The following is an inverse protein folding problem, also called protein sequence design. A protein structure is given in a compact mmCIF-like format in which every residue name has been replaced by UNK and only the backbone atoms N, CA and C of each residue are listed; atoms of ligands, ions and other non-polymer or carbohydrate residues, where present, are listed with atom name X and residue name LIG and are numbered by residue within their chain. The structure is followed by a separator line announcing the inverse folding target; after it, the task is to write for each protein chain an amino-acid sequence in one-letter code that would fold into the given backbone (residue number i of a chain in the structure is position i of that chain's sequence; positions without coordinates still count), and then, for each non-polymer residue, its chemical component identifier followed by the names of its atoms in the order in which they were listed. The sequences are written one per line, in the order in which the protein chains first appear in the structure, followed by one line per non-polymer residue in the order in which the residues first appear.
data_IF_900224003032
#
_entry.id   IF_900224003032
#
_cell.length_a   1.000
_cell.length_b   1.000
_cell.length_c   1.000
_cell.angle_alpha   90.00
_cell.angle_beta   90.00
_cell.angle_gamma   90.00
#
_symmetry.space_group_name_H-M   'P 1'
#
loop_
_entity.id
_entity.type
_entity.pdbx_description
1 polymer ?
#
# COMPACT_ATOMS: atom_id res chain seq x y z
N UNK A 1 1.29 35.36 -4.76
CA UNK A 1 2.93 34.74 -4.41
C UNK A 1 3.27 34.32 -3.07
N UNK A 2 3.20 33.03 -2.88
CA UNK A 2 4.19 32.77 -2.06
C UNK A 2 4.31 30.96 -2.41
N UNK A 3 5.57 30.76 -2.91
CA UNK A 3 6.24 30.03 -3.39
C UNK A 3 6.46 28.86 -2.26
N UNK A 4 6.29 27.59 -2.15
CA UNK A 4 6.20 26.97 -1.55
C UNK A 4 7.60 25.95 -2.34
N UNK A 5 8.39 25.75 -2.50
CA UNK A 5 9.88 24.90 -2.42
C UNK A 5 9.48 23.50 -2.58
N UNK A 6 9.24 23.16 -3.75
CA UNK A 6 8.97 21.56 -3.91
C UNK A 6 10.40 20.78 -3.76
N UNK A 7 11.24 21.20 -3.18
CA UNK A 7 12.69 20.66 -3.21
C UNK A 7 13.69 20.10 -2.30
N UNK A 8 12.56 18.76 -1.09
CA UNK A 8 13.37 18.09 -0.19
C UNK A 8 12.65 16.23 -0.50
N UNK A 9 11.85 15.80 -0.89
CA UNK A 9 11.19 14.26 -1.08
C UNK A 9 11.59 13.66 -1.70
N UNK A 10 13.01 13.36 -1.78
CA UNK A 10 13.79 12.13 -2.49
C UNK A 10 14.70 11.54 -1.33
N UNK A 11 14.94 11.20 -0.01
CA UNK A 11 15.57 10.22 0.23
C UNK A 11 14.83 9.13 0.71
N UNK A 12 15.86 7.91 0.95
CA UNK A 12 15.24 6.45 0.94
C UNK A 12 13.92 7.19 2.16
N UNK A 13 12.74 6.18 2.22
CA UNK A 13 12.23 6.85 3.03
C UNK A 13 12.40 6.02 4.66
N UNK A 14 13.19 5.24 4.38
CA UNK A 14 14.11 4.48 5.42
C UNK A 14 15.60 4.68 5.25
N UNK A 15 15.84 5.33 6.81
CA UNK A 15 16.83 5.45 6.82
C UNK A 15 17.77 5.07 8.06
N UNK A 16 19.43 4.27 7.67
CA UNK A 16 19.89 3.41 9.04
C UNK A 16 20.50 4.60 9.80
N UNK A 17 20.24 4.19 11.32
CA UNK A 17 20.50 4.59 12.50
C UNK A 17 22.04 5.07 12.48
N UNK A 18 22.18 6.37 12.26
CA UNK A 18 23.61 6.75 12.71
C UNK A 18 24.13 7.97 13.22
N UNK A 19 24.59 8.11 14.01
CA UNK A 19 25.17 9.05 15.29
C UNK A 19 25.40 10.62 14.59
N UNK A 20 25.67 10.37 13.68
CA UNK A 20 25.94 11.48 12.33
C UNK A 20 25.43 12.48 11.42
N UNK A 21 24.59 11.69 11.29
CA UNK A 21 23.29 12.00 9.92
C UNK A 21 22.36 13.30 10.74
N UNK A 22 22.79 14.41 10.99
CA UNK A 22 21.86 15.37 11.23
C UNK A 22 20.70 15.67 10.21
N UNK A 23 20.46 15.04 9.20
CA UNK A 23 19.30 14.82 8.40
C UNK A 23 17.97 14.16 8.75
N UNK A 24 18.01 13.31 9.84
CA UNK A 24 16.69 12.29 10.22
C UNK A 24 15.88 13.00 10.99
N UNK A 25 15.28 14.24 10.22
CA UNK A 25 13.73 14.56 10.62
C UNK A 25 12.58 14.03 11.22
N UNK A 26 12.14 13.08 12.35
CA UNK A 26 11.26 12.47 11.92
C UNK A 26 9.65 13.62 11.53
N UNK A 27 8.69 12.72 11.30
CA UNK A 27 7.58 13.17 10.76
C UNK A 27 6.51 13.69 11.47
N UNK A 28 6.43 15.18 11.79
CA UNK A 28 5.11 14.80 12.97
C UNK A 28 3.84 15.38 11.92
N UNK A 29 3.23 14.65 12.98
CA UNK A 29 1.13 14.35 12.50
C UNK A 29 0.81 14.90 13.88
N UNK A 30 -0.43 15.51 13.41
CA UNK A 30 -1.17 15.53 14.49
C UNK A 30 -1.95 14.35 14.44
N UNK A 31 -2.30 13.77 15.86
CA UNK A 31 -2.56 12.75 16.23
C UNK A 31 -3.98 13.15 17.73
N UNK A 32 -5.23 12.23 17.74
CA UNK A 32 -5.58 12.24 19.00
C UNK A 32 -5.37 11.69 20.31
N UNK A 33 -5.42 12.41 21.00
CA UNK A 33 -4.80 11.83 22.62
C UNK A 33 -6.19 10.84 23.21
N UNK A 34 -5.76 9.58 23.22
CA UNK A 34 -6.24 8.75 23.95
C UNK A 34 -7.01 9.25 25.58
N UNK A 35 -6.15 9.57 25.81
CA UNK A 35 -6.13 9.89 27.42
C UNK A 35 -7.22 10.97 27.67
N UNK A 36 -6.93 12.40 26.92
CA UNK A 36 -7.68 13.02 27.15
C UNK A 36 -8.84 13.80 25.96
N UNK A 37 -8.53 12.91 25.23
CA UNK A 37 -9.31 13.72 23.52
C UNK A 37 -8.83 14.79 22.99
N UNK A 38 -8.07 15.44 23.23
CA UNK A 38 -7.17 16.68 22.54
C UNK A 38 -6.53 16.31 22.10
N UNK A 39 -6.10 17.26 20.73
CA UNK A 39 -5.28 16.52 19.83
C UNK A 39 -3.59 16.67 20.51
N UNK A 40 -3.16 15.89 20.06
CA UNK A 40 -1.13 16.23 20.37
C UNK A 40 -0.57 15.60 18.86
N UNK A 41 0.68 15.41 19.26
CA UNK A 41 1.76 15.17 18.12
C UNK A 41 2.24 13.84 18.22
N UNK A 42 2.25 13.42 16.90
CA UNK A 42 3.04 12.18 16.95
C UNK A 42 3.80 11.89 15.88
N UNK A 43 5.28 11.90 16.50
CA UNK A 43 6.43 12.01 15.57
C UNK A 43 6.89 10.63 15.58
N UNK A 44 6.87 10.03 14.07
CA UNK A 44 7.47 9.38 12.82
C UNK A 44 8.49 9.40 12.84
N UNK A 45 9.69 8.37 13.18
CA UNK A 45 10.91 8.07 12.22
C UNK A 45 10.86 6.68 12.27
N UNK A 46 11.04 7.28 10.83
CA UNK A 46 11.48 5.79 9.97
C UNK A 46 13.17 5.44 9.85
N UNK A 47 12.72 4.51 10.29
CA UNK A 47 14.77 3.69 10.42
C UNK A 47 15.25 2.19 10.43
N UNK A 48 16.30 2.20 10.19
CA UNK A 48 16.79 0.66 9.85
C UNK A 48 17.93 0.85 10.84
N UNK A 49 17.41 -0.08 11.79
CA UNK A 49 18.53 -1.27 12.93
C UNK A 49 19.28 -2.63 12.77
N UNK A 50 20.62 -2.37 12.86
CA UNK A 50 21.46 -3.95 12.37
C UNK A 50 20.26 -4.92 13.25
N UNK A 51 20.37 -6.15 12.46
CA UNK A 51 19.50 -7.06 12.83
C UNK A 51 18.01 -7.23 12.80
N UNK A 52 17.66 -5.79 12.62
CA UNK A 52 15.80 -5.30 11.98
C UNK A 52 15.93 -4.97 10.83
N UNK A 53 14.76 -5.40 9.96
CA UNK A 53 14.57 -4.62 9.01
C UNK A 53 13.92 -3.13 9.23
N UNK A 54 13.18 -2.93 8.03
CA UNK A 54 12.82 -1.60 8.19
C UNK A 54 11.47 -1.13 9.21
N UNK A 55 11.70 -0.21 10.41
CA UNK A 55 11.05 -0.06 11.58
C UNK A 55 10.36 1.37 11.50
N UNK A 56 9.19 1.72 12.18
CA UNK A 56 8.40 2.70 12.04
C UNK A 56 8.00 3.09 13.56
N UNK A 57 9.01 3.96 14.08
CA UNK A 57 8.91 4.39 15.63
C UNK A 57 8.23 5.75 15.55
N UNK A 58 6.97 5.49 16.04
CA UNK A 58 5.84 6.85 16.49
C UNK A 58 5.69 7.21 18.02
N UNK A 59 6.16 7.66 18.29
CA UNK A 59 6.36 8.78 19.29
C UNK A 59 5.04 10.04 19.61
N UNK A 60 3.89 9.66 20.56
CA UNK A 60 3.02 10.48 20.28
C UNK A 60 3.57 11.43 22.01
N UNK A 61 3.01 12.60 21.66
CA UNK A 61 3.27 13.43 23.15
C UNK A 61 1.74 14.17 23.15
N UNK A 62 1.12 14.05 24.08
CA UNK A 62 0.29 15.20 24.34
C UNK A 62 0.73 16.50 25.02
N UNK A 63 0.78 18.10 25.00
CA UNK A 63 0.95 18.91 25.57
C UNK A 63 0.21 19.18 26.43
N UNK A 64 -1.60 18.72 26.50
CA UNK A 64 -2.45 18.90 27.31
C UNK A 64 -2.16 18.18 28.96
N UNK A 65 -2.21 16.88 28.63
CA UNK A 65 -2.13 15.91 30.03
C UNK A 65 -0.70 15.22 29.91
N UNK A 66 0.04 16.09 29.09
CA UNK A 66 1.81 15.08 29.22
C UNK A 66 1.86 13.66 29.30
N UNK A 67 0.84 13.02 28.75
CA UNK A 67 0.51 11.43 28.66
C UNK A 67 1.40 11.36 27.12
N UNK A 68 2.35 10.35 27.22
CA UNK A 68 3.35 10.30 26.58
C UNK A 68 3.31 8.69 25.63
N UNK A 69 3.01 8.36 24.60
CA UNK A 69 3.09 6.77 23.78
C UNK A 69 4.21 6.80 22.73
N UNK A 70 5.19 5.33 22.94
CA UNK A 70 5.96 5.30 21.96
C UNK A 70 5.60 3.74 21.48
N UNK A 71 5.20 3.88 20.41
CA UNK A 71 5.00 2.45 19.67
C UNK A 71 5.66 2.58 18.64
N UNK A 72 6.57 1.12 18.62
CA UNK A 72 6.94 0.43 17.52
C UNK A 72 6.04 -0.22 16.11
N UNK A 73 5.72 -0.02 15.27
CA UNK A 73 5.48 -0.86 14.26
C UNK A 73 6.69 -1.14 13.16
N UNK A 74 6.27 -2.64 13.11
CA UNK A 74 7.34 -3.36 12.01
C UNK A 74 7.31 -3.50 10.66
N UNK A 75 7.60 -2.14 9.42
CA UNK A 75 7.41 -2.13 8.35
C UNK A 75 7.64 -3.12 7.63
N UNK A 76 9.06 -3.80 8.08
CA UNK A 76 9.14 -4.95 8.04
C UNK A 76 8.38 -6.54 6.95
N UNK A 77 8.39 -6.72 6.13
CA UNK A 77 7.56 -8.43 5.73
C UNK A 77 8.06 -8.86 6.83
N UNK A 78 7.16 -9.94 7.71
CA UNK A 78 6.59 -11.18 8.44
C UNK A 78 8.09 -11.96 8.02
N UNK A 79 8.57 -12.41 9.06
CA UNK A 79 10.11 -13.68 9.01
C UNK A 79 9.54 -14.70 8.46
N UNK A 80 10.48 -14.95 7.93
CA UNK A 80 9.94 -16.77 7.24
C UNK A 80 9.46 -17.67 8.38
N UNK A 81 10.19 -18.03 9.80
CA UNK A 81 9.95 -18.53 10.96
C UNK A 81 9.47 -17.60 12.73
N UNK A 82 8.20 -17.85 12.75
CA UNK A 82 8.60 -17.48 14.40
C UNK A 82 9.29 -18.07 15.39
N UNK A 83 9.53 -16.74 16.32
CA UNK A 83 10.54 -16.77 17.16
C UNK A 83 9.91 -17.15 18.92
N UNK A 84 10.65 -18.08 19.28
CA UNK A 84 10.56 -17.91 20.95
C UNK A 84 11.99 -17.41 22.04
N UNK A 85 11.63 -16.43 22.34
CA UNK A 85 12.50 -15.82 23.40
C UNK A 85 12.10 -16.48 25.05
N UNK A 86 13.54 -17.40 24.99
CA UNK A 86 13.35 -17.65 27.05
C UNK A 86 14.01 -17.30 27.72
N UNK A 87 14.10 -16.08 28.38
CA UNK A 87 15.19 -15.58 29.42
C UNK A 87 15.25 -15.97 30.92
N UNK A 88 15.81 -16.65 31.31
CA UNK A 88 15.97 -16.74 32.76
C UNK A 88 16.58 -15.24 33.30
N UNK A 89 15.68 -14.79 34.49
CA UNK A 89 16.06 -13.45 34.46
C UNK A 89 16.68 -13.69 36.39
N UNK A 90 18.20 -13.57 36.62
CA UNK A 90 18.68 -13.62 37.69
C UNK A 90 19.20 -12.61 38.19
N UNK A 91 19.50 -11.92 37.36
CA UNK A 91 20.02 -9.97 37.83
C UNK A 91 19.44 -8.97 38.00
N UNK A 92 19.81 -7.67 38.32
CA UNK A 92 19.18 -6.54 37.98
C UNK A 92 19.29 -6.23 36.75
N UNK A 93 20.86 -6.44 36.13
CA UNK A 93 21.29 -6.18 34.84
C UNK A 93 20.34 -7.32 33.94
N UNK A 94 19.86 -7.80 34.13
CA UNK A 94 18.89 -8.90 33.01
C UNK A 94 17.65 -7.84 32.94
N UNK A 95 17.59 -7.23 33.95
CA UNK A 95 15.92 -5.92 34.59
C UNK A 95 16.28 -5.28 32.99
N UNK A 96 17.55 -4.96 32.58
CA UNK A 96 17.37 -3.61 32.20
C UNK A 96 17.91 -3.39 30.29
N UNK A 97 17.80 -5.23 30.19
CA UNK A 97 17.78 -5.72 28.79
C UNK A 97 16.72 -4.73 27.32
N UNK A 98 17.11 -4.27 26.58
CA UNK A 98 15.78 -3.81 26.15
C UNK A 98 15.09 -4.96 25.17
N UNK A 99 13.94 -4.88 25.32
CA UNK A 99 12.55 -5.84 24.51
C UNK A 99 12.08 -4.77 23.35
N UNK A 100 12.34 -5.23 22.39
CA UNK A 100 11.06 -5.24 21.39
C UNK A 100 10.27 -6.38 21.46
N UNK A 101 8.92 -5.67 21.64
CA UNK A 101 7.81 -6.48 22.09
C UNK A 101 6.87 -5.95 20.32
N UNK A 102 6.59 -7.10 19.69
CA UNK A 102 5.69 -6.91 18.63
C UNK A 102 4.27 -7.19 18.71
N UNK A 103 3.31 -6.04 18.42
CA UNK A 103 1.71 -6.23 18.62
C UNK A 103 1.00 -7.46 18.76
N UNK A 104 1.80 -8.95 17.95
CA UNK A 104 1.58 -10.64 17.89
C UNK A 104 1.84 -10.97 18.51
N UNK A 105 2.92 -11.21 19.57
CA UNK A 105 3.58 -10.99 20.58
C UNK A 105 2.81 -11.53 21.65
N UNK A 106 2.97 -12.79 22.35
CA UNK A 106 2.60 -12.95 23.77
C UNK A 106 3.61 -12.86 24.44
N UNK A 107 3.34 -12.81 26.05
CA UNK A 107 4.37 -13.06 26.85
C UNK A 107 3.99 -13.74 27.93
N UNK A 108 4.74 -14.57 28.53
CA UNK A 108 4.51 -15.34 29.66
C UNK A 108 5.31 -15.69 30.30
N UNK A 109 4.82 -15.22 32.42
CA UNK A 109 5.57 -15.84 33.40
C UNK A 109 4.87 -16.76 33.74
N UNK A 110 5.69 -18.51 33.77
CA UNK A 110 4.93 -19.08 34.08
C UNK A 110 5.10 -19.49 35.62
N UNK A 111 5.92 -18.73 36.19
CA UNK A 111 5.92 -18.88 37.90
C UNK A 111 4.82 -18.17 38.67
N UNK A 112 4.28 -17.13 37.67
CA UNK A 112 2.89 -16.60 38.15
C UNK A 112 1.55 -16.66 37.56
N UNK A 113 1.71 -17.91 37.02
CA UNK A 113 0.48 -18.06 35.78
C UNK A 113 0.13 -16.83 35.30
N UNK A 114 1.17 -15.76 34.66
CA UNK A 114 0.89 -14.17 34.30
C UNK A 114 0.91 -14.46 32.21
N UNK A 115 -0.02 -13.96 31.65
CA UNK A 115 0.20 -14.19 30.14
C UNK A 115 -0.52 -13.23 29.69
N UNK A 116 0.00 -12.54 29.23
CA UNK A 116 -0.08 -11.38 27.98
C UNK A 116 -0.56 -11.65 26.84
N UNK A 117 -1.66 -11.63 26.49
CA UNK A 117 -1.87 -12.32 24.69
C UNK A 117 -1.63 -11.30 23.71
N UNK A 118 -1.02 -12.20 22.48
CA UNK A 118 -0.98 -11.24 21.50
C UNK A 118 -2.41 -10.30 20.71
N UNK A 119 -2.62 -8.98 20.48
CA UNK A 119 -2.80 -8.19 20.14
C UNK A 119 -3.55 -7.28 21.60
N UNK A 120 -3.37 -7.72 22.74
CA UNK A 120 -3.70 -7.28 23.70
C UNK A 120 -2.70 -5.74 23.96
N UNK A 121 -1.75 -5.24 23.41
CA UNK A 121 -0.81 -4.51 23.47
C UNK A 121 -0.34 -4.42 22.36
N UNK A 122 0.10 -2.86 21.57
CA UNK A 122 0.85 -2.48 20.80
C UNK A 122 2.43 -2.73 20.94
N UNK A 123 2.72 -2.56 19.37
CA UNK A 123 3.89 -3.08 19.68
C UNK A 123 4.67 -2.16 20.23
N UNK A 124 5.59 -2.37 20.82
CA UNK A 124 6.49 -1.61 22.54
C UNK A 124 7.93 -1.87 22.14
N UNK A 125 8.72 -1.04 22.21
CA UNK A 125 10.31 -0.79 23.32
C UNK A 125 10.50 -0.84 24.44
N UNK A 126 11.05 -1.22 25.10
CA UNK A 126 10.86 -1.25 26.56
C UNK A 126 12.30 -1.41 27.03
N UNK A 127 12.09 -1.95 28.52
CA UNK A 127 13.28 -2.90 28.77
C UNK A 127 12.08 -4.22 29.78
N UNK A 128 12.77 -5.13 30.61
CA UNK A 128 11.83 -6.04 30.71
C UNK A 128 11.26 -5.72 32.10
N UNK A 129 12.22 -4.11 32.88
CA UNK A 129 11.76 -3.40 34.30
C UNK A 129 10.30 -3.10 33.14
N UNK A 130 10.53 -2.28 32.23
CA UNK A 130 9.23 -1.42 31.83
C UNK A 130 8.04 -1.88 31.26
N UNK A 131 8.32 -3.30 30.93
CA UNK A 131 7.50 -4.41 30.41
C UNK A 131 6.82 -4.75 31.70
N UNK A 132 7.41 -4.92 33.25
CA UNK A 132 6.56 -5.46 34.53
C UNK A 132 5.63 -4.13 35.10
N UNK A 133 6.43 -2.83 35.20
CA UNK A 133 5.91 -1.94 35.69
C UNK A 133 4.71 -1.65 34.84
N UNK A 134 4.94 -1.92 33.65
CA UNK A 134 3.78 -1.37 32.65
C UNK A 134 2.27 -2.13 33.49
N UNK A 135 2.93 -3.85 33.39
CA UNK A 135 1.45 -4.75 33.74
C UNK A 135 0.77 -4.37 35.33
N UNK A 136 1.66 -4.06 36.27
CA UNK A 136 1.44 -3.36 37.17
C UNK A 136 0.99 -2.04 37.46
N UNK A 137 0.93 -1.07 36.90
CA UNK A 137 0.23 0.55 35.92
C UNK A 137 -1.06 -0.13 35.60
N UNK A 138 -1.13 -1.32 34.78
CA UNK A 138 -2.51 -1.48 34.03
C UNK A 138 -3.28 -2.35 35.29
N UNK A 139 -3.16 -2.78 35.93
CA UNK A 139 -3.66 -4.12 36.97
C UNK A 139 -4.00 -2.66 38.09
N UNK A 140 -3.36 -1.60 38.37
CA UNK A 140 -3.02 -0.63 39.64
C UNK A 140 -4.32 0.22 39.50
N UNK A 141 -4.57 0.61 37.86
CA UNK A 141 -5.37 1.96 37.39
C UNK A 141 -6.72 1.77 38.32
N UNK A 142 -7.59 0.27 37.93
CA UNK A 142 -8.60 0.16 37.80
C UNK A 142 -8.92 -0.47 39.27
N UNK A 143 -8.00 -0.69 39.90
CA UNK A 143 -8.19 -1.01 41.95
C UNK A 143 -9.04 -0.10 42.70
N UNK A 144 -9.13 1.53 42.42
CA UNK A 144 -10.05 1.78 43.19
C UNK A 144 -11.64 1.44 42.90
N UNK A 145 -12.00 1.19 41.55
CA UNK A 145 -13.25 1.39 41.17
C UNK A 145 -13.52 -0.16 41.51
N UNK A 146 -12.83 -1.23 41.53
CA UNK A 146 -12.97 -2.59 41.75
C UNK A 146 -13.21 -2.80 43.38
N UNK A 147 -12.13 -2.13 43.94
CA UNK A 147 -12.44 -1.72 45.48
C UNK A 147 -13.77 -1.27 46.04
N UNK A 148 -14.14 -0.81 45.25
CA UNK A 148 -16.33 0.08 45.45
C UNK A 148 -16.99 -1.22 44.74
N UNK A 149 -16.87 -1.94 43.76
CA UNK A 149 -17.62 -3.25 43.29
C UNK A 149 -17.74 -4.25 43.76
N UNK A 150 -16.72 -4.58 43.87
CA UNK A 150 -16.09 -6.07 44.30
C UNK A 150 -15.23 -5.94 45.31
N UNK A 151 -14.78 -6.07 46.54
CA UNK A 151 -14.08 -6.14 47.38
C UNK A 151 -12.88 -7.20 47.44
N UNK A 152 -13.52 -8.82 46.98
CA UNK A 152 -12.73 -9.92 46.96
C UNK A 152 -11.81 -10.07 45.54
N UNK A 153 -12.73 -9.59 44.55
CA UNK A 153 -11.81 -9.38 43.59
C UNK A 153 -10.34 -8.51 43.20
N UNK A 154 -10.92 -7.47 43.66
CA UNK A 154 -9.60 -6.38 44.49
C UNK A 154 -8.59 -7.23 45.20
N UNK A 155 -8.81 -7.30 46.23
CA UNK A 155 -7.73 -8.39 47.46
C UNK A 155 -6.74 -9.49 46.46
N UNK A 156 -7.61 -9.70 45.79
CA UNK A 156 -6.49 -10.94 44.91
C UNK A 156 -5.44 -10.29 43.92
N UNK A 157 -6.36 -9.64 43.72
CA UNK A 157 -5.25 -8.63 41.88
C UNK A 157 -4.31 -8.34 42.96
N UNK A 158 -4.72 -7.38 44.23
CA UNK A 158 -3.62 -6.82 45.34
C UNK A 158 -2.32 -7.48 45.11
N UNK A 159 -2.99 -8.66 45.94
CA UNK A 159 -1.63 -10.03 46.17
C UNK A 159 -1.10 -10.15 44.75
N UNK A 160 -1.53 -10.10 44.22
CA UNK A 160 -1.23 -10.60 42.29
C UNK A 160 -0.09 -8.94 42.36
N UNK A 161 -0.53 -8.36 42.21
CA UNK A 161 0.64 -6.70 41.89
C UNK A 161 1.75 -6.98 43.15
N UNK A 162 1.10 -7.21 44.37
CA UNK A 162 3.04 -7.39 45.28
C UNK A 162 3.51 -8.31 45.03
N UNK A 163 3.04 -9.92 44.25
CA UNK A 163 4.20 -10.15 43.97
C UNK A 163 4.81 -9.78 42.68
N UNK A 164 3.80 -9.36 41.72
CA UNK A 164 4.95 -8.54 40.16
C UNK A 164 5.65 -7.74 40.90
N UNK A 165 5.58 -6.94 41.75
CA UNK A 165 6.12 -6.04 42.61
C UNK A 165 7.99 -6.75 43.32
N UNK A 166 7.36 -8.08 43.65
CA UNK A 166 8.53 -8.75 44.49
C UNK A 166 9.13 -9.61 43.16
N UNK A 167 9.11 -9.70 42.18
CA UNK A 167 10.10 -10.18 40.79
C UNK A 167 10.94 -8.86 40.65
N UNK A 168 10.41 -7.57 40.63
CA UNK A 168 10.85 -6.13 40.45
C UNK A 168 12.27 -5.92 40.88
N UNK A 169 12.38 -6.52 42.35
CA UNK A 169 13.29 -6.49 43.16
C UNK A 169 14.66 -8.01 42.94
N UNK A 170 14.02 -8.80 41.96
CA UNK A 170 14.74 -10.16 41.81
C UNK A 170 15.01 -10.99 42.97
N UNK A 171 14.59 -10.62 43.82
CA UNK A 171 14.21 -11.42 44.82
C UNK A 171 13.81 -13.32 44.50
N UNK A 172 13.85 -13.34 43.30
CA UNK A 172 13.51 -14.76 43.13
C UNK A 172 13.70 -14.85 41.51
N UNK A 173 14.23 -15.57 41.53
CA UNK A 173 14.96 -16.07 39.58
C UNK A 173 13.41 -16.50 38.81
N UNK A 174 13.33 -15.67 37.74
CA UNK A 174 11.74 -16.05 36.93
C UNK A 174 11.85 -16.11 35.71
N UNK A 175 11.34 -16.97 35.05
CA UNK A 175 11.44 -17.26 33.36
C UNK A 175 10.00 -16.00 32.96
N UNK A 176 10.89 -15.31 31.65
CA UNK A 176 10.26 -14.73 30.83
C UNK A 176 10.41 -15.01 29.41
N UNK A 177 8.78 -15.89 29.00
CA UNK A 177 8.87 -16.18 27.61
C UNK A 177 8.29 -15.58 26.59
N UNK A 178 8.59 -14.89 25.57
CA UNK A 178 8.02 -13.96 24.59
C UNK A 178 8.07 -14.95 23.21
N UNK A 179 6.56 -14.99 22.99
CA UNK A 179 6.39 -16.40 21.99
C UNK A 179 5.76 -15.20 20.78
N UNK A 180 6.85 -15.01 19.86
CA UNK A 180 6.12 -14.26 18.44
C UNK A 180 6.16 -15.15 16.89
N UNK A 181 4.60 -15.21 16.70
CA UNK A 181 4.90 -15.87 15.65
C UNK A 181 5.43 -15.19 14.22
N UNK A 182 5.47 -13.65 14.36
CA UNK A 182 5.56 -13.05 13.24
C UNK A 182 7.44 -12.74 13.06
N UNK A 183 7.78 -13.06 14.31
CA UNK A 183 9.75 -12.88 13.97
C UNK A 183 9.80 -11.49 14.51
N UNK A 184 9.32 -10.84 14.76
CA UNK A 184 9.56 -9.39 14.91
C UNK A 184 9.78 -8.92 16.14
N UNK A 185 9.56 -9.70 17.31
CA UNK A 185 10.25 -9.54 18.54
C UNK A 185 11.77 -9.39 18.91
N UNK A 186 12.26 -8.95 20.27
CA UNK A 186 13.97 -9.23 19.98
C UNK A 186 13.99 -8.69 21.90
N UNK A 187 15.14 -9.55 22.14
CA UNK A 187 15.62 -9.16 23.61
C UNK A 187 16.86 -9.32 23.54
N UNK A 188 17.64 -8.16 23.78
CA UNK A 188 19.18 -7.69 24.00
C UNK A 188 19.81 -8.96 24.64
N UNK A 189 20.72 -8.90 24.03
CA UNK A 189 21.78 -9.58 24.36
C UNK A 189 22.55 -8.92 25.36
N UNK A 190 23.31 -8.55 26.32
CA UNK A 190 23.74 -7.35 26.81
C UNK A 190 25.71 -7.59 26.17
N UNK A 191 25.53 -9.55 26.31
CA UNK A 191 27.58 -9.69 26.41
C UNK A 191 27.98 -9.65 24.99
N UNK A 192 27.24 -9.58 24.02
CA UNK A 192 27.70 -9.64 22.47
C UNK A 192 29.09 -9.40 22.28
N UNK A 193 30.47 -9.93 21.53
CA UNK A 193 29.33 -11.19 20.58
C UNK A 193 29.87 -12.45 21.40
N UNK A 194 29.95 -12.38 22.69
CA UNK A 194 29.55 -13.82 23.75
C UNK A 194 27.96 -14.41 23.18
N UNK A 195 28.33 -15.64 23.34
CA UNK A 195 26.99 -16.12 23.58
C UNK A 195 26.19 -15.76 25.17
N UNK A 196 24.99 -15.39 25.57
CA UNK A 196 24.36 -15.47 26.09
C UNK A 196 23.99 -16.82 26.79
N UNK A 197 24.31 -16.56 28.38
CA UNK A 197 23.64 -18.59 28.53
C UNK A 197 22.16 -18.27 29.13
N UNK A 198 21.94 -17.20 29.70
CA UNK A 198 20.46 -16.81 30.32
C UNK A 198 19.27 -17.10 29.22
N UNK A 199 19.97 -16.30 28.48
CA UNK A 199 18.70 -16.29 27.20
C UNK A 199 18.57 -17.41 25.91
N UNK A 200 17.48 -18.19 25.77
CA UNK A 200 17.22 -19.31 24.53
C UNK A 200 16.60 -18.85 23.73
N UNK A 201 16.77 -18.77 22.08
CA UNK A 201 16.36 -18.28 21.32
C UNK A 201 15.91 -19.85 19.98
N UNK A 202 14.46 -19.77 20.13
CA UNK A 202 14.30 -21.27 19.41
C UNK A 202 13.23 -20.50 18.28
N UNK A 203 13.45 -20.80 17.22
CA UNK A 203 13.29 -20.74 15.99
C UNK A 203 11.98 -21.63 15.37
N UNK A 204 10.85 -21.39 15.03
CA UNK A 204 9.84 -22.29 15.07
C UNK A 204 9.48 -21.98 13.80
N UNK A 205 8.46 -22.79 12.59
CA UNK A 205 7.35 -22.96 12.09
C UNK A 205 6.56 -23.19 11.57
N UNK A 206 5.40 -21.82 11.92
CA UNK A 206 4.27 -20.98 11.83
C UNK A 206 3.28 -22.42 12.07
N UNK A 207 2.52 -22.51 12.59
CA UNK A 207 0.86 -23.28 12.89
C UNK A 207 0.11 -22.68 11.31
N UNK A 208 -1.17 -22.84 10.92
CA UNK A 208 -1.94 -22.93 10.10
C UNK A 208 -2.86 -21.80 10.75
N UNK A 209 -3.04 -21.75 12.41
CA UNK A 209 -3.38 -20.69 13.09
C UNK A 209 -2.96 -19.27 13.45
N UNK A 210 -1.45 -19.51 13.55
CA UNK A 210 -1.01 -19.03 13.65
C UNK A 210 -0.53 -17.42 12.26
N UNK A 211 -0.65 -18.43 11.31
CA UNK A 211 -1.01 -17.45 10.08
C UNK A 211 -2.43 -16.35 9.89
N UNK A 212 -3.02 -17.70 9.53
CA UNK A 212 -4.53 -16.92 9.76
C UNK A 212 -4.21 -15.28 11.16
N UNK A 213 -3.89 -15.77 12.10
CA UNK A 213 -3.85 -14.63 12.81
C UNK A 213 -3.16 -13.31 12.53
N UNK A 214 -2.06 -13.77 11.95
CA UNK A 214 -0.61 -12.76 11.11
C UNK A 214 -1.39 -12.25 10.02
N UNK A 215 -2.93 -12.66 9.64
CA UNK A 215 -3.18 -12.09 8.19
C UNK A 215 -2.51 -12.89 6.77
N UNK A 216 -1.85 -13.71 6.97
CA UNK A 216 -0.77 -14.76 5.72
C UNK A 216 -2.28 -15.77 5.72
N UNK A 217 -2.45 -15.10 4.29
CA UNK A 217 -2.68 -16.35 3.63
C UNK A 217 -1.92 -17.07 3.00
N UNK A 218 -2.55 -18.76 3.67
CA UNK A 218 -1.55 -20.07 3.01
C UNK A 218 -2.25 -20.42 1.77
N UNK A 219 -0.98 -19.91 0.61
CA UNK A 219 -1.08 -20.58 -0.33
C UNK A 219 -0.67 -21.60 0.36
N UNK A 220 -1.19 -23.39 0.10
CA UNK A 220 -1.50 -24.51 0.20
C UNK A 220 0.12 -25.03 -0.22
N UNK A 221 1.03 -25.20 0.39
CA UNK A 221 2.45 -25.47 0.36
C UNK A 221 2.75 -26.21 -1.03
N UNK A 222 3.17 -25.31 -2.15
CA UNK A 222 4.23 -25.88 -3.14
C UNK A 222 6.06 -25.99 -2.78
N UNK A 223 6.36 -27.35 -2.66
CA UNK A 223 7.15 -27.51 -2.72
C UNK A 223 8.55 -27.00 -3.35
N UNK A 224 9.74 -25.95 -2.93
CA UNK A 224 10.72 -26.55 -3.04
C UNK A 224 11.12 -25.73 -4.66
N UNK A 225 11.63 -24.51 -4.88
CA UNK A 225 13.07 -23.94 -5.64
C UNK A 225 13.16 -24.61 -6.99
N UNK A 226 12.80 -24.07 -7.97
CA UNK A 226 13.85 -23.38 -9.16
C UNK A 226 13.20 -22.43 -9.65
N UNK A 227 14.38 -21.80 -10.16
CA UNK A 227 14.17 -20.29 -11.07
C UNK A 227 13.22 -20.77 -12.09
N UNK A 228 11.93 -20.98 -12.50
CA UNK A 228 11.25 -20.72 -13.54
C UNK A 228 10.60 -19.61 -14.06
N UNK A 229 10.73 -19.22 -14.81
CA UNK A 229 10.40 -18.02 -15.41
C UNK A 229 8.58 -18.05 -15.18
N UNK A 230 8.00 -18.27 -14.04
CA UNK A 230 6.67 -18.14 -14.32
C UNK A 230 6.49 -16.75 -13.95
N UNK A 231 5.34 -16.86 -14.44
CA UNK A 231 4.25 -15.16 -14.90
C UNK A 231 3.81 -14.78 -13.27
N UNK A 232 3.70 -15.58 -12.01
CA UNK A 232 3.52 -15.09 -10.93
C UNK A 232 4.93 -14.31 -10.32
N UNK A 233 5.86 -14.88 -10.28
CA UNK A 233 7.43 -14.37 -10.05
C UNK A 233 7.39 -12.84 -10.84
N UNK A 234 7.28 -12.67 -12.28
CA UNK A 234 6.88 -11.28 -12.74
C UNK A 234 5.82 -10.65 -12.39
N UNK A 235 4.74 -11.08 -11.72
CA UNK A 235 3.64 -10.04 -11.31
C UNK A 235 4.31 -9.29 -9.38
N UNK A 236 4.84 -9.95 -8.50
CA UNK A 236 5.05 -9.93 -7.59
C UNK A 236 6.49 -8.74 -7.48
N UNK A 237 7.58 -8.73 -8.58
CA UNK A 237 8.25 -7.67 -8.99
C UNK A 237 8.90 -6.65 -10.05
N UNK A 238 8.87 -5.47 -9.52
CA UNK A 238 9.33 -4.46 -10.50
C UNK A 238 10.61 -4.84 -11.64
N UNK A 239 10.10 -4.94 -12.77
CA UNK A 239 11.09 -5.22 -13.74
C UNK A 239 11.85 -3.91 -13.86
N UNK A 240 12.88 -3.86 -13.98
CA UNK A 240 13.50 -2.59 -14.52
C UNK A 240 14.48 -2.93 -15.97
N UNK A 241 14.32 -2.48 -17.16
CA UNK A 241 15.06 -2.77 -18.11
C UNK A 241 15.57 -1.58 -18.61
N UNK A 242 16.60 -1.16 -19.24
CA UNK A 242 17.10 -0.28 -19.96
C UNK A 242 16.85 0.22 -21.22
N UNK A 243 16.17 1.22 -21.81
CA UNK A 243 15.61 1.86 -22.88
C UNK A 243 16.15 3.46 -23.00
N UNK A 244 16.16 3.68 -24.37
CA UNK A 244 16.35 4.99 -24.67
C UNK A 244 14.75 6.00 -24.81
N UNK A 245 15.40 7.41 -23.81
CA UNK A 245 14.44 7.94 -24.07
C UNK A 245 13.56 8.49 -25.10
N UNK A 246 12.25 8.39 -25.23
CA UNK A 246 11.72 9.00 -26.55
C UNK A 246 11.61 9.94 -26.96
N UNK A 247 12.23 11.09 -26.22
CA UNK A 247 12.60 12.44 -26.52
C UNK A 247 13.83 12.87 -26.49
N UNK A 248 14.30 12.59 -26.16
CA UNK A 248 15.74 12.58 -26.20
C UNK A 248 16.73 11.97 -26.39
N UNK A 249 16.48 10.47 -26.80
CA UNK A 249 17.25 9.48 -27.10
C UNK A 249 18.49 9.07 -25.92
N UNK A 250 18.16 9.82 -25.07
CA UNK A 250 19.68 9.53 -23.92
C UNK A 250 19.31 8.17 -23.06
N UNK A 251 20.24 7.38 -22.65
CA UNK A 251 19.92 5.55 -21.40
C UNK A 251 18.86 6.26 -20.74
N UNK A 252 17.52 5.71 -20.50
CA UNK A 252 16.98 6.00 -19.13
C UNK A 252 16.39 4.46 -18.78
N UNK A 253 15.99 4.47 -17.37
CA UNK A 253 15.52 2.99 -16.57
C UNK A 253 14.00 3.47 -17.30
N UNK A 254 12.98 2.35 -17.56
CA UNK A 254 11.80 2.06 -17.84
C UNK A 254 11.77 0.76 -16.51
N UNK A 255 10.81 1.44 -15.83
CA UNK A 255 10.33 0.39 -14.52
C UNK A 255 8.75 -0.52 -15.02
N UNK A 256 9.11 -1.58 -15.14
CA UNK A 256 7.96 -2.51 -15.90
C UNK A 256 6.84 -3.14 -14.86
N UNK A 257 5.44 -3.48 -14.40
CA UNK A 257 5.68 -4.18 -13.61
C UNK A 257 3.93 -4.38 -14.26
N UNK A 258 3.64 -6.21 -13.86
CA UNK A 258 3.08 -6.78 -14.25
C UNK A 258 1.02 -6.50 -13.04
N UNK A 259 0.72 -5.70 -13.46
CA UNK A 259 -0.44 -5.33 -12.38
C UNK A 259 -1.64 -6.26 -12.88
N UNK A 260 -2.44 -7.09 -12.23
CA UNK A 260 -3.94 -7.81 -12.24
C UNK A 260 -4.89 -6.73 -12.13
N UNK A 261 -5.64 -6.20 -12.66
CA UNK A 261 -6.78 -5.46 -12.23
C UNK A 261 -8.34 -6.18 -11.86
N UNK A 262 -8.67 -6.57 -10.65
CA UNK A 262 -9.41 -7.00 -10.39
C UNK A 262 -10.72 -7.24 -11.19
N UNK A 263 -11.30 -7.74 -11.71
CA UNK A 263 -12.68 -7.84 -12.44
C UNK A 263 -11.81 -7.72 -13.69
N UNK A 264 -10.28 -7.37 -14.51
CA UNK A 264 -9.87 -7.29 -15.29
C UNK A 264 -8.72 -8.06 -15.71
N UNK A 265 -8.62 -8.06 -17.27
CA UNK A 265 -7.32 -8.67 -17.38
C UNK A 265 -5.79 -8.40 -16.82
N UNK A 266 -4.81 -8.74 -17.05
CA UNK A 266 -3.55 -8.41 -17.04
C UNK A 266 -2.54 -7.15 -17.76
N UNK A 267 -2.72 -6.23 -17.05
CA UNK A 267 -1.60 -4.95 -17.95
C UNK A 267 -0.47 -4.91 -17.08
N UNK A 268 0.60 -4.28 -18.18
CA UNK A 268 1.49 -3.90 -18.01
C UNK A 268 1.47 -2.54 -17.53
N UNK A 269 2.17 -2.16 -16.93
CA UNK A 269 2.49 -0.63 -16.08
C UNK A 269 4.43 -0.39 -16.73
N UNK A 270 4.31 0.58 -17.89
CA UNK A 270 5.49 0.60 -18.04
C UNK A 270 5.91 2.40 -17.60
N UNK A 271 6.81 2.49 -16.45
CA UNK A 271 6.64 4.24 -16.16
C UNK A 271 8.86 4.24 -16.46
N UNK A 272 8.31 5.69 -17.38
CA UNK A 272 10.02 5.61 -17.94
C UNK A 272 10.40 6.90 -17.54
N UNK A 273 11.10 7.14 -16.27
CA UNK A 273 11.80 8.43 -16.34
C UNK A 273 13.26 8.73 -16.37
N UNK A 274 13.41 9.41 -17.08
CA UNK A 274 14.76 10.14 -17.82
C UNK A 274 15.52 11.35 -17.05
N UNK A 275 16.29 10.52 -16.64
CA UNK A 275 17.36 11.88 -15.56
C UNK A 275 18.15 12.59 -15.78
N UNK A 276 18.19 12.61 -17.49
CA UNK A 276 18.69 13.28 -18.75
C UNK A 276 17.97 14.95 -18.86
N UNK A 277 16.65 14.62 -19.21
CA UNK A 277 15.87 16.08 -19.42
C UNK A 277 14.76 16.00 -18.76
N UNK A 278 14.26 15.00 -17.76
CA UNK A 278 13.42 14.97 -16.95
C UNK A 278 12.05 14.68 -17.35
N UNK A 279 12.20 14.67 -18.35
CA UNK A 279 10.72 13.42 -19.51
C UNK A 279 10.38 12.00 -18.53
N UNK A 280 9.67 12.29 -18.24
CA UNK A 280 8.24 11.25 -17.39
C UNK A 280 7.03 10.77 -17.96
N UNK A 281 7.15 9.09 -18.14
CA UNK A 281 5.97 8.93 -19.36
C UNK A 281 5.78 7.48 -18.13
N UNK A 282 4.17 7.62 -18.18
CA UNK A 282 3.32 6.05 -18.02
C UNK A 282 2.64 5.39 -19.25
N UNK A 283 3.08 4.69 -19.59
CA UNK A 283 2.48 3.69 -20.29
C UNK A 283 1.52 2.71 -20.17
N UNK A 284 0.43 2.49 -19.91
CA UNK A 284 -0.25 1.28 -20.01
C UNK A 284 -0.48 0.44 -20.81
N UNK A 285 0.27 -0.67 -20.82
CA UNK A 285 -0.35 -2.29 -22.19
C UNK A 285 -1.12 -2.93 -22.05
N UNK A 286 -1.96 -3.36 -22.03
CA UNK A 286 -2.72 -4.92 -22.26
C UNK A 286 -1.57 -5.84 -22.04
N UNK A 287 -0.83 -6.47 -21.37
CA UNK A 287 0.06 -7.49 -21.27
C UNK A 287 -0.59 -8.96 -22.05
N UNK A 288 -2.61 -9.25 -22.00
CA UNK A 288 -2.76 -10.02 -23.08
C UNK A 288 -2.65 -9.97 -24.09
N UNK A 289 -3.01 -11.25 -25.48
CA UNK A 289 -3.20 -11.25 -26.42
C UNK A 289 -4.60 -10.24 -26.97
N UNK A 290 -4.44 -9.89 -28.28
CA UNK A 290 -5.76 -9.42 -28.73
C UNK A 290 -7.02 -9.93 -28.25
N UNK A 291 -8.09 -9.47 -28.06
CA UNK A 291 -9.27 -10.76 -27.85
C UNK A 291 -10.09 -11.08 -29.39
N UNK A 292 -10.43 -12.05 -28.86
CA UNK A 292 -11.44 -12.36 -30.45
C UNK A 292 -12.61 -11.66 -30.71
N UNK A 293 -12.99 -11.21 -29.78
CA UNK A 293 -14.09 -10.14 -29.98
C UNK A 293 -13.87 -8.52 -29.98
N UNK A 294 -14.22 -7.88 -30.28
CA UNK A 294 -14.32 -6.13 -29.75
C UNK A 294 -15.27 -5.92 -28.62
N UNK A 295 -15.23 -5.07 -28.22
CA UNK A 295 -15.87 -4.89 -26.92
C UNK A 295 -16.45 -2.97 -26.97
N UNK A 296 -17.91 -2.94 -27.09
CA UNK A 296 -18.10 -1.61 -26.64
C UNK A 296 -19.00 -1.66 -25.36
N UNK A 297 -17.98 -0.27 -24.59
CA UNK A 297 -18.76 -0.27 -23.39
C UNK A 297 -19.69 0.92 -23.25
N UNK A 298 -20.94 1.01 -22.98
CA UNK A 298 -21.77 2.11 -22.76
C UNK A 298 -22.02 2.99 -21.49
N UNK A 299 -21.88 3.74 -20.94
CA UNK A 299 -22.07 4.22 -19.71
C UNK A 299 -22.66 5.23 -19.81
N UNK A 300 -23.78 5.35 -18.59
CA UNK A 300 -24.70 6.65 -18.80
C UNK A 300 -24.65 7.20 -17.70
N UNK A 301 -23.61 8.63 -17.92
CA UNK A 301 -23.30 9.30 -16.46
C UNK A 301 -24.68 9.53 -15.82
N UNK A 302 -24.61 9.53 -14.61
CA UNK A 302 -26.01 10.50 -13.97
C UNK A 302 -25.45 10.40 -12.52
N UNK A 303 -24.26 10.15 -11.91
CA UNK A 303 -23.99 10.82 -10.78
C UNK A 303 -22.76 11.04 -10.80
N UNK A 304 -22.14 12.45 -10.34
CA UNK A 304 -21.21 12.80 -9.82
C UNK A 304 -20.15 11.52 -9.48
N UNK A 305 -20.47 11.00 -8.64
CA UNK A 305 -19.27 9.70 -8.41
C UNK A 305 -18.80 8.96 -9.69
N UNK A 306 -19.57 8.83 -10.35
CA UNK A 306 -19.18 7.95 -11.32
C UNK A 306 -18.11 8.73 -11.98
N UNK A 307 -17.56 10.07 -12.16
CA UNK A 307 -15.93 10.89 -12.49
C UNK A 307 -14.88 10.01 -11.59
N UNK A 308 -15.29 9.40 -10.77
CA UNK A 308 -14.21 8.81 -10.02
C UNK A 308 -13.56 7.21 -10.65
N UNK A 309 -14.78 6.87 -11.72
CA UNK A 309 -14.42 5.14 -11.92
C UNK A 309 -13.07 5.31 -12.69
N UNK A 310 -12.76 3.96 -12.07
CA UNK A 310 -11.43 3.90 -13.10
C UNK A 310 -11.64 3.40 -14.73
N UNK A 311 -10.75 3.37 -15.19
CA UNK A 311 -10.72 3.91 -16.99
C UNK A 311 -9.51 3.53 -17.72
N UNK A 312 -9.08 2.18 -17.70
CA UNK A 312 -7.92 2.10 -18.95
C UNK A 312 -8.45 2.27 -20.16
N UNK A 313 -8.06 2.97 -21.37
CA UNK A 313 -8.01 3.67 -22.72
C UNK A 313 -6.98 2.41 -23.57
N UNK A 314 -7.04 1.68 -23.95
CA UNK A 314 -6.32 0.74 -25.03
C UNK A 314 -5.96 1.94 -26.05
N UNK A 315 -4.56 1.66 -26.83
CA UNK A 315 -4.71 2.62 -27.92
C UNK A 315 -5.59 2.46 -29.19
N UNK A 316 -6.30 1.22 -29.04
CA UNK A 316 -7.19 0.96 -30.11
C UNK A 316 -8.69 1.70 -30.36
N UNK A 317 -8.98 2.00 -28.80
CA UNK A 317 -10.28 2.34 -28.27
C UNK A 317 -10.24 3.70 -28.75
N UNK A 318 -11.52 3.85 -29.71
CA UNK A 318 -12.20 5.31 -29.61
C UNK A 318 -12.92 5.49 -28.22
N UNK A 319 -13.54 7.23 -28.64
CA UNK A 319 -13.96 7.23 -27.45
C UNK A 319 -15.48 8.34 -28.18
N UNK A 320 -16.56 7.66 -27.36
CA UNK A 320 -17.53 8.57 -28.28
C UNK A 320 -18.61 9.35 -26.97
N UNK A 321 -18.98 10.73 -27.71
CA UNK A 321 -20.38 11.36 -26.69
C UNK A 321 -21.54 11.62 -27.49
N UNK A 322 -22.14 10.86 -28.04
CA UNK A 322 -23.60 10.88 -28.78
C UNK A 322 -24.14 12.41 -28.35
N UNK A 323 -24.12 12.83 -27.10
CA UNK A 323 -25.15 14.45 -26.96
C UNK A 323 -24.25 15.53 -27.37
N UNK A 324 -22.77 15.61 -27.37
CA UNK A 324 -21.83 16.37 -27.66
C UNK A 324 -20.95 16.21 -29.50
N UNK A 325 -21.63 15.60 -29.87
CA UNK A 325 -21.30 14.51 -31.12
C UNK A 325 -19.99 14.72 -31.60
N UNK A 326 -19.63 14.10 -30.07
CA UNK A 326 -17.58 14.43 -30.27
C UNK A 326 -17.25 12.84 -30.32
N UNK A 327 -16.41 12.58 -31.24
CA UNK A 327 -15.54 11.28 -31.30
C UNK A 327 -14.19 11.30 -31.23
N UNK A 328 -13.39 10.72 -30.43
CA UNK A 328 -12.02 10.82 -30.51
C UNK A 328 -11.62 8.97 -31.08
N UNK A 329 -10.33 9.59 -32.29
CA UNK A 329 -10.62 8.19 -33.07
C UNK A 329 -9.35 7.22 -32.24
N UNK A 330 -9.07 6.58 -32.90
CA UNK A 330 -8.05 5.30 -32.45
C UNK A 330 -6.63 6.17 -32.15
N UNK A 331 -5.55 5.66 -31.20
CA UNK A 331 -4.65 5.77 -31.00
C UNK A 331 -4.23 7.40 -29.94
N UNK A 332 -5.43 8.61 -30.08
CA UNK A 332 -5.62 9.55 -29.08
C UNK A 332 -5.70 9.02 -27.91
N UNK A 333 -5.02 9.72 -27.11
CA UNK A 333 -5.48 9.18 -25.69
C UNK A 333 -5.04 8.05 -25.35
N UNK A 334 -4.09 7.28 -25.88
CA UNK A 334 -4.37 5.76 -25.83
C UNK A 334 -3.27 5.36 -24.45
N UNK A 335 -3.63 4.02 -24.49
CA UNK A 335 -2.49 3.64 -23.46
C UNK A 335 -2.27 4.21 -22.01
N UNK A 336 -3.42 4.38 -21.79
CA UNK A 336 -3.14 5.39 -19.66
C UNK A 336 -4.24 5.09 -19.57
N UNK A 337 -4.07 4.75 -17.87
CA UNK A 337 -4.99 4.34 -16.69
C UNK A 337 -5.19 5.42 -16.31
N UNK A 338 -6.67 5.59 -16.08
CA UNK A 338 -6.78 6.90 -15.55
C UNK A 338 -8.24 7.41 -14.61
N UNK A 339 -8.77 8.09 -14.18
CA UNK A 339 -10.24 8.05 -14.48
C UNK A 339 -11.15 8.63 -15.22
N UNK A 340 -12.24 8.70 -15.23
CA UNK A 340 -12.95 9.06 -16.22
C UNK A 340 -13.35 10.72 -16.16
N UNK A 341 -12.97 11.58 -15.07
CA UNK A 341 -12.50 13.18 -15.14
C UNK A 341 -11.34 12.79 -15.42
N UNK A 342 -10.33 12.18 -15.07
CA UNK A 342 -9.00 12.59 -15.90
C UNK A 342 -9.21 12.40 -17.61
N UNK A 343 -9.69 11.34 -17.92
CA UNK A 343 -10.19 11.18 -19.34
C UNK A 343 -10.71 12.51 -20.04
N UNK A 344 -11.73 12.93 -19.82
CA UNK A 344 -12.62 14.05 -20.17
C UNK A 344 -11.97 15.69 -19.96
N UNK A 345 -10.95 15.29 -18.67
CA UNK A 345 -10.01 16.78 -18.65
C UNK A 345 -8.90 16.57 -19.65
N UNK A 346 -8.61 15.40 -20.00
CA UNK A 346 -7.32 15.31 -21.05
C UNK A 346 -8.18 15.63 -22.65
N UNK A 347 -9.17 15.48 -22.69
CA UNK A 347 -10.16 15.69 -23.76
C UNK A 347 -10.22 17.23 -24.51
N UNK A 348 -10.57 17.67 -22.96
CA UNK A 348 -10.70 19.13 -22.80
C UNK A 348 -9.66 19.92 -22.85
N UNK A 349 -8.28 19.27 -22.39
CA UNK A 349 -7.04 19.99 -22.60
C UNK A 349 -6.08 19.89 -24.15
N UNK A 350 -6.79 18.97 -24.91
CA UNK A 350 -6.49 18.66 -26.17
C UNK A 350 -7.09 19.00 -27.18
N UNK A 351 -8.77 19.20 -27.37
CA UNK A 351 -9.33 19.69 -27.98
C UNK A 351 -9.52 21.31 -27.48
N UNK A 352 -9.46 22.33 -26.70
CA UNK A 352 -9.23 23.77 -25.98
C UNK A 352 -7.80 24.07 -25.67
N UNK A 353 -6.97 23.71 -25.06
CA UNK A 353 -5.45 24.08 -24.89
C UNK A 353 -4.46 23.92 -25.93
N UNK A 354 -4.67 22.80 -26.55
CA UNK A 354 -3.39 22.30 -27.45
C UNK A 354 -3.89 22.49 -28.98
N UNK A 355 -5.07 22.83 -29.35
CA UNK A 355 -5.76 22.68 -30.35
C UNK A 355 -4.77 23.48 -31.75
N UNK A 356 -4.10 22.82 -32.55
CA UNK A 356 -2.92 23.95 -33.27
C UNK A 356 -3.67 25.08 -34.32
N UNK A 357 -5.10 24.60 -34.54
CA UNK A 357 -5.25 25.18 -35.53
C UNK A 357 -6.44 26.47 -34.63
N UNK A 358 -5.90 26.70 -33.33
CA UNK A 358 -6.33 28.05 -33.11
C UNK A 358 -5.13 29.01 -33.07
N UNK A 359 -3.87 28.38 -33.65
CA UNK A 359 -3.06 29.33 -33.39
C UNK A 359 -2.40 29.77 -34.79
N UNK A 360 -3.40 30.07 -35.93
CA UNK A 360 -2.85 30.69 -37.26
C UNK A 360 -3.79 31.37 -37.20
N UNK A 361 -3.34 32.78 -38.58
CA UNK A 361 -4.07 33.38 -39.50
C UNK A 361 -5.58 32.55 -40.05
N UNK A 362 -5.61 31.25 -40.30
CA UNK A 362 -6.54 30.94 -40.44
C UNK A 362 -8.26 30.52 -39.37
N UNK A 363 -7.86 31.21 -38.42
CA UNK A 363 -8.73 30.85 -37.22
C UNK A 363 -9.82 31.31 -37.68
N UNK A 364 -11.37 31.49 -37.92
CA UNK A 364 -12.52 31.72 -37.40
C UNK A 364 -13.31 31.79 -36.79
N UNK A 365 -13.53 33.37 -35.95
CA UNK A 365 -13.98 33.37 -34.90
C UNK A 365 -15.08 32.59 -34.29
N UNK A 366 -16.08 32.31 -35.37
CA UNK A 366 -16.84 31.19 -35.44
C UNK A 366 -16.40 29.49 -34.44
N UNK A 367 -15.37 29.40 -35.10
CA UNK A 367 -14.15 28.11 -34.65
C UNK A 367 -14.22 28.18 -33.29
N UNK A 368 -13.47 29.03 -32.94
CA UNK A 368 -13.56 29.88 -31.31
C UNK A 368 -14.58 29.47 -30.80
N UNK A 369 -15.51 30.15 -31.04
CA UNK A 369 -16.79 30.15 -30.05
C UNK A 369 -17.49 28.83 -29.97
N UNK A 370 -17.29 27.52 -30.85
CA UNK A 370 -17.59 26.03 -31.05
C UNK A 370 -16.98 25.76 -30.29
N UNK A 371 -15.61 25.64 -30.23
CA UNK A 371 -14.93 25.05 -29.07
C UNK A 371 -14.48 25.02 -27.44
N UNK A 372 -14.84 26.94 -27.62
CA UNK A 372 -15.23 27.52 -26.40
C UNK A 372 -16.64 26.82 -25.42
N UNK A 373 -17.46 26.87 -26.65
CA UNK A 373 -19.26 25.93 -25.92
C UNK A 373 -18.68 24.60 -25.73
N UNK A 374 -18.03 23.92 -26.29
CA UNK A 374 -17.57 22.59 -26.34
C UNK A 374 -16.96 22.28 -24.92
N UNK A 375 -16.02 23.56 -24.65
CA UNK A 375 -15.14 23.40 -23.34
C UNK A 375 -15.90 23.51 -21.96
N UNK A 376 -17.08 24.46 -22.32
CA UNK A 376 -18.32 24.50 -21.77
C UNK A 376 -19.04 23.38 -21.02
N UNK A 377 -18.95 22.82 -22.17
CA UNK A 377 -20.56 21.50 -22.31
C UNK A 377 -19.58 20.47 -21.17
N UNK A 378 -17.94 20.15 -21.61
CA UNK A 378 -17.08 19.38 -20.90
C UNK A 378 -16.96 19.29 -19.19
N UNK A 379 -17.22 20.55 -19.01
CA UNK A 379 -16.86 21.19 -17.72
C UNK A 379 -18.20 21.42 -16.94
N UNK A 380 -19.30 21.16 -17.76
CA UNK A 380 -20.73 20.68 -17.18
C UNK A 380 -21.28 19.11 -17.01
N UNK A 381 -20.25 18.47 -17.81
CA UNK A 381 -20.33 17.09 -17.53
C UNK A 381 -19.73 16.74 -16.07
N UNK A 382 -18.55 17.39 -16.24
CA UNK A 382 -17.36 16.94 -14.85
C UNK A 382 -18.19 17.41 -13.98
N UNK A 383 -18.84 18.35 -13.69
CA UNK A 383 -19.47 18.86 -12.71
C UNK A 383 -20.95 18.09 -11.95
N UNK A 384 -21.60 17.11 -12.90
CA UNK A 384 -22.08 16.14 -13.19
C UNK A 384 -23.65 16.97 -13.16
N UNK A 385 -23.32 18.00 -14.20
CA UNK A 385 -24.79 19.14 -14.13
C UNK A 385 -26.08 18.47 -15.51
N UNK A 386 -24.82 17.36 -16.10
CA UNK A 386 -25.66 17.34 -17.31
C UNK A 386 -25.74 15.40 -17.76
N UNK A 387 -26.68 14.93 -17.71
CA UNK A 387 -26.20 13.86 -17.97
C UNK A 387 -26.27 13.34 -19.53
N UNK A 388 -25.39 12.09 -19.72
CA UNK A 388 -24.51 12.12 -20.84
C UNK A 388 -24.10 10.30 -21.29
N UNK A 389 -23.84 10.10 -22.37
CA UNK A 389 -23.55 8.85 -22.98
C UNK A 389 -22.29 8.71 -23.15
N UNK A 390 -21.33 7.96 -22.48
CA UNK A 390 -19.84 7.83 -22.90
C UNK A 390 -19.29 6.32 -23.07
N UNK A 391 -19.02 6.35 -24.64
CA UNK A 391 -19.29 5.16 -25.27
C UNK A 391 -17.59 4.69 -25.20
N UNK A 392 -16.85 3.77 -25.46
CA UNK A 392 -15.98 3.21 -25.29
C UNK A 392 -16.05 2.05 -26.30
N UNK A 393 -15.38 2.38 -27.40
CA UNK A 393 -15.50 0.82 -28.66
C UNK A 393 -13.76 0.74 -28.84
N UNK A 394 -13.67 -0.39 -28.44
CA UNK A 394 -12.47 -1.50 -28.67
C UNK A 394 -12.45 -2.18 -29.62
N UNK A 395 -12.20 -2.57 -30.44
CA UNK A 395 -11.91 -3.68 -31.57
C UNK A 395 -10.84 -4.45 -30.83
N UNK A 396 -10.14 -4.23 -30.12
CA UNK A 396 -8.88 -4.95 -29.34
C UNK A 396 -9.66 -6.27 -28.07
N UNK A 397 -10.78 -5.26 -27.81
CA UNK A 397 -10.94 -6.01 -26.18
C UNK A 397 -10.18 -5.33 -24.85
N UNK A 398 -9.11 -4.13 -25.29
CA UNK A 398 -8.14 -4.24 -24.00
C UNK A 398 -8.65 -2.57 -23.35
N UNK A 399 -9.37 -2.30 -23.44
CA UNK A 399 -10.22 -0.98 -22.83
C UNK A 399 -10.72 -1.66 -21.18
N UNK A 400 -11.34 -0.86 -20.50
CA UNK A 400 -11.51 -0.96 -19.10
C UNK A 400 -12.07 0.32 -19.13
N UNK A 401 -13.24 -0.28 -17.65
CA UNK A 401 -14.47 0.65 -17.39
C UNK A 401 -14.80 -0.12 -15.81
N UNK A 402 -14.71 0.80 -14.79
CA UNK A 402 -15.07 0.22 -13.43
C UNK A 402 -16.50 0.23 -13.46
N UNK A 403 -16.67 -1.37 -12.98
CA UNK A 403 -18.22 -1.34 -12.85
C UNK A 403 -18.28 -1.30 -11.16
N UNK A 404 -18.76 -0.36 -10.55
CA UNK A 404 -18.81 0.28 -9.38
C UNK A 404 -19.63 -0.48 -8.03
N UNK A 405 -20.42 -1.53 -8.89
CA UNK A 405 -21.46 -2.51 -8.25
C UNK A 405 -20.96 -4.07 -8.36
N UNK A 406 -19.65 -4.19 -8.84
CA UNK A 406 -19.30 -5.42 -9.47
C UNK A 406 -19.26 -6.33 -7.95
N UNK A 407 -19.57 -7.70 -7.93
CA UNK A 407 -19.90 -8.45 -8.96
C UNK A 407 -21.15 -8.17 -9.56
N UNK A 408 -22.16 -7.31 -9.08
CA UNK A 408 -23.82 -6.88 -9.47
C UNK A 408 -23.45 -6.01 -11.11
N UNK A 409 -24.06 -6.45 -11.71
CA UNK A 409 -24.20 -5.72 -12.93
C UNK A 409 -24.64 -4.01 -12.47
N UNK A 410 -24.14 -3.03 -13.30
CA UNK A 410 -24.53 -1.67 -13.27
C UNK A 410 -25.85 -1.80 -14.41
N UNK A 411 -26.96 -1.08 -13.81
CA UNK A 411 -27.88 -0.61 -14.26
C UNK A 411 -27.39 0.27 -15.59
N UNK A 412 -26.31 0.92 -15.36
CA UNK A 412 -26.19 2.22 -16.35
C UNK A 412 -25.44 2.25 -17.14
N UNK A 413 -24.88 0.98 -16.86
CA UNK A 413 -23.32 0.72 -17.99
C UNK A 413 -24.11 -0.82 -18.81
N UNK A 414 -23.45 -0.82 -20.17
CA UNK A 414 -23.60 -1.54 -20.39
C UNK A 414 -22.38 -2.51 -21.81
N UNK A 415 -22.38 -3.34 -21.36
CA UNK A 415 -20.71 -4.13 -22.30
C UNK A 415 -21.36 -5.29 -23.24
N UNK A 416 -21.30 -4.66 -24.39
CA UNK A 416 -21.50 -5.55 -25.25
C UNK A 416 -20.59 -6.15 -26.05
N UNK A 417 -19.92 -7.32 -26.59
CA UNK A 417 -19.07 -8.08 -27.21
C UNK A 417 -19.72 -8.16 -28.69
N UNK A 418 -18.85 -7.73 -29.73
CA UNK A 418 -18.97 -7.84 -31.24
C UNK A 418 -18.11 -8.64 -32.39
N UNK A 419 -18.59 -9.24 -33.21
CA UNK A 419 -17.48 -9.56 -33.80
C UNK A 419 -16.62 -8.57 -34.45
N UNK A 420 -15.19 -7.89 -34.61
CA UNK A 420 -14.66 -7.44 -35.79
C UNK A 420 -15.22 -7.87 -37.14
N UNK A 421 -15.09 -6.08 -37.91
CA UNK A 421 -15.29 -6.13 -39.09
C UNK A 421 -13.67 -6.41 -40.18
N UNK A 422 -13.64 -6.47 -41.15
CA UNK A 422 -12.99 -6.94 -41.61
C UNK A 422 -11.79 -6.18 -41.72
N UNK A 423 -11.97 -4.81 -41.63
CA UNK A 423 -11.23 -4.03 -41.58
C UNK A 423 -10.64 -3.40 -40.82
N UNK A 424 -11.17 -3.58 -39.46
CA UNK A 424 -10.69 -3.57 -38.02
C UNK A 424 -10.02 -4.88 -37.67
N UNK A 425 -9.71 -5.74 -38.53
CA UNK A 425 -8.62 -6.90 -38.43
C UNK A 425 -7.62 -6.20 -39.19
N UNK A 426 -7.84 -5.79 -40.23
CA UNK A 426 -6.80 -5.20 -41.40
C UNK A 426 -5.60 -4.10 -40.35
N UNK A 427 -6.92 -3.07 -39.89
CA UNK A 427 -6.26 -2.34 -38.58
C UNK A 427 -5.50 -2.55 -37.56
N UNK A 428 -5.72 -3.78 -37.36
CA UNK A 428 -4.74 -4.83 -35.63
C UNK A 428 -4.27 -5.41 -36.68
N UNK A 429 -4.02 -5.69 -37.63
CA UNK A 429 -2.86 -6.60 -38.38
C UNK A 429 -2.99 -7.85 -38.67
N UNK A 430 -4.61 -7.94 -37.85
CA UNK A 430 -4.70 -9.56 -37.99
C UNK A 430 -4.46 -10.81 -39.15
N UNK A 431 -5.44 -9.99 -40.62
CA UNK A 431 -5.96 -10.88 -41.67
C UNK A 431 -4.61 -11.21 -42.04
N UNK A 432 -3.16 -10.84 -42.17
CA UNK A 432 -2.26 -11.58 -42.55
C UNK A 432 -1.63 -12.69 -41.42
N UNK A 433 -2.15 -12.81 -39.89
CA UNK A 433 -1.59 -13.52 -39.15
C UNK A 433 -1.73 -14.76 -39.55
N UNK A 434 -0.87 -15.68 -39.86
CA UNK A 434 -0.97 -16.85 -40.06
C UNK A 434 -0.93 -17.48 -38.12
N UNK A 435 -1.73 -17.96 -38.15
CA UNK A 435 -2.15 -18.66 -36.35
C UNK A 435 -1.36 -20.09 -36.50
N UNK A 436 -1.57 -20.72 -37.95
CA UNK A 436 -1.19 -22.66 -38.11
C UNK A 436 -0.18 -22.79 -38.83
N UNK A 437 0.36 -24.10 -38.55
CA UNK A 437 1.19 -24.56 -39.79
C UNK A 437 2.57 -23.76 -40.31
N UNK A 438 3.12 -23.39 -39.22
CA UNK A 438 4.56 -22.92 -39.02
C UNK A 438 5.58 -23.70 -39.54
N UNK A 439 5.01 -25.70 -39.51
CA UNK A 439 5.81 -26.00 -40.00
C UNK A 439 5.90 -26.85 -41.08
N UNK A 440 4.80 -26.54 -42.22
CA UNK A 440 4.71 -27.14 -43.28
C UNK A 440 5.20 -25.75 -44.25
N UNK A 441 6.90 -26.18 -44.96
CA UNK A 441 7.75 -25.46 -45.68
C UNK A 441 7.02 -24.57 -46.76
#
# INVERSE_FOLDING_TARGET
MSVIEEERVRGAVFKDINAEDEDQQPTVIESLCMNCYENGSTRLLLTKIPFFKEIIISSFTCPHCNWSNTEIQSAGRIQEQGVLYTLQVKTKEDMNREVVKSDSASTRIPQLDFEIPAFTQKGSLSTIEGLLDRAVAGLEQDQPVRKATDPAVAEKIEEFIERLKKLKEVEEEFTLIIDDPSGNSFIENPFVPQKDTALTVTHYKRTPEHNAVLGIETDEEEDSEKPSNDIDTMRNEVLVFNTNCPECNAPANTNMKLVQIPHFKEVIIMATNCDSCGHRTNEVKSGGATEELGTRITLHLTDPSDMSRDLLKSETCSVLIPELEFEIGMAALGGKFTTLEGLLTDIKDLIVSKNPFLCGDSSTADRAEKLELFGQKIDKIIAGEMDVHIILDDPAGNSYLQNVYAPEPDPEMRIEKYTRTFEQNEDLGLNDMKTEGYTEK
#
